data_IF_540934828041
#
_entry.id   IF_540934828041
#
_cell.length_a   1.000
_cell.length_b   1.000
_cell.length_c   1.000
_cell.angle_alpha   90.00
_cell.angle_beta   90.00
_cell.angle_gamma   90.00
#
_symmetry.space_group_name_H-M   'P 1'
#
loop_
_entity.id
_entity.type
_entity.pdbx_description
1 polymer ?
#
# COMPACT_ATOMS: atom_id res chain seq x y z
N UNK A 1 -28.83 -9.11 8.27
CA UNK A 1 -27.98 -9.00 7.70
C UNK A 1 -26.98 -8.56 7.51
N UNK A 2 -27.23 -8.92 7.25
CA UNK A 2 -25.36 -8.60 7.18
C UNK A 2 -25.25 -8.05 6.80
N UNK A 3 -24.78 -7.91 6.58
CA UNK A 3 -24.43 -8.06 6.61
C UNK A 3 -23.91 -6.62 5.92
N UNK A 4 -23.76 -5.31 6.52
CA UNK A 4 -23.13 -4.45 6.48
C UNK A 4 -21.74 -4.28 6.65
N UNK A 5 -21.20 -4.96 7.71
CA UNK A 5 -20.06 -5.35 8.50
C UNK A 5 -18.98 -5.99 7.21
N UNK A 6 -19.62 -6.85 6.56
CA UNK A 6 -19.01 -7.67 5.79
C UNK A 6 -19.23 -6.84 4.56
N UNK A 7 -19.84 -6.51 4.25
CA UNK A 7 -19.64 -5.41 3.25
C UNK A 7 -18.46 -4.53 2.77
N UNK A 8 -18.64 -4.02 4.25
CA UNK A 8 -17.56 -2.59 4.51
C UNK A 8 -16.46 -3.32 4.09
N UNK A 9 -16.07 -4.37 5.08
CA UNK A 9 -15.12 -5.21 5.08
C UNK A 9 -14.19 -5.21 3.74
N UNK A 10 -14.90 -6.38 2.81
CA UNK A 10 -14.50 -6.27 1.83
C UNK A 10 -14.28 -4.88 0.54
N UNK A 11 -14.98 -3.76 0.94
CA UNK A 11 -14.83 -2.90 0.30
C UNK A 11 -13.37 -1.85 1.01
N UNK A 12 -13.39 -1.67 2.15
CA UNK A 12 -12.09 -1.17 2.56
C UNK A 12 -10.94 -2.40 2.26
N UNK A 13 -11.01 -3.08 2.17
CA UNK A 13 -9.67 -4.60 1.58
C UNK A 13 -9.60 -4.04 0.68
N UNK A 14 -10.51 -3.88 -0.20
CA UNK A 14 -10.44 -3.54 -2.36
C UNK A 14 -9.69 -2.17 -1.72
N UNK A 15 -10.07 -1.43 -1.32
CA UNK A 15 -9.31 0.19 -1.23
C UNK A 15 -7.78 -0.07 -0.57
N UNK A 16 -7.52 -0.74 -0.09
CA UNK A 16 -5.84 -0.74 0.92
C UNK A 16 -5.39 -2.05 -0.21
N UNK A 17 -6.16 -2.91 -1.30
CA UNK A 17 -5.28 -3.49 -2.28
C UNK A 17 -5.22 -2.60 -3.32
N UNK A 18 -6.00 -1.67 -3.55
CA UNK A 18 -5.66 -0.88 -4.51
C UNK A 18 -4.55 0.51 -4.27
N UNK A 19 -4.05 0.92 -3.53
CA UNK A 19 -3.30 1.29 -2.91
C UNK A 19 -1.98 0.55 -2.98
N UNK A 20 -1.94 -0.74 -2.45
CA UNK A 20 -0.83 -1.69 -2.33
C UNK A 20 -0.35 -1.70 -3.60
N UNK A 21 -1.45 -2.14 -4.46
CA UNK A 21 -0.60 -2.59 -6.37
C UNK A 21 -0.40 -1.21 -6.65
N UNK A 22 -0.54 -0.03 -6.21
CA UNK A 22 -0.09 1.24 -6.86
C UNK A 22 1.11 1.19 -6.69
N UNK A 23 1.64 1.17 -4.97
CA UNK A 23 2.86 1.48 -4.15
C UNK A 23 3.74 0.27 -4.73
N UNK A 24 3.53 -1.15 -5.27
CA UNK A 24 4.40 -1.91 -5.60
C UNK A 24 4.97 -1.44 -6.82
N UNK A 25 3.73 -0.91 -7.94
CA UNK A 25 4.14 -0.39 -9.10
C UNK A 25 5.19 0.76 -8.63
N UNK A 26 4.81 1.55 -8.00
CA UNK A 26 5.79 2.46 -8.26
C UNK A 26 7.19 2.08 -7.50
N UNK A 27 6.82 1.11 -6.62
CA UNK A 27 8.33 0.88 -6.18
C UNK A 27 9.50 -0.07 -7.26
N UNK A 28 8.83 -0.57 -8.43
CA UNK A 28 9.32 -0.97 -9.32
C UNK A 28 9.58 -2.48 -8.96
N UNK A 29 8.70 -3.35 -8.02
CA UNK A 29 8.26 -4.51 -7.28
C UNK A 29 7.69 -4.98 -8.65
N UNK A 30 6.17 -4.53 -9.17
CA UNK A 30 5.08 -5.31 -10.10
C UNK A 30 5.37 -4.13 -11.44
N UNK A 31 5.12 -5.01 -12.33
CA UNK A 31 5.03 -4.60 -14.09
C UNK A 31 3.68 -3.48 -13.90
N UNK A 32 3.37 -2.65 -14.55
CA UNK A 32 2.80 -1.99 -14.81
C UNK A 32 1.96 -2.77 -15.52
N UNK A 33 0.64 -2.64 -15.35
CA UNK A 33 -0.44 -3.30 -16.48
C UNK A 33 -0.69 -2.39 -17.69
N UNK A 34 -0.61 -0.92 -17.91
CA UNK A 34 -0.93 -0.66 -18.94
C UNK A 34 0.29 -0.71 -19.54
N UNK A 35 1.18 -0.54 -19.46
CA UNK A 35 2.55 -0.03 -20.63
C UNK A 35 3.09 -1.47 -20.13
N UNK A 36 2.56 -2.82 -19.66
CA UNK A 36 3.80 -3.76 -19.27
C UNK A 36 5.23 -3.67 -19.00
N UNK A 37 5.68 -2.20 -18.51
CA UNK A 37 7.22 -2.58 -18.09
C UNK A 37 7.12 -2.07 -16.34
N UNK A 38 8.44 -2.38 -16.22
CA UNK A 38 8.74 -2.23 -14.55
C UNK A 38 9.80 -0.53 -14.44
N UNK A 39 9.00 0.35 -14.02
CA UNK A 39 9.57 1.38 -13.46
C UNK A 39 9.61 1.88 -12.08
N UNK A 40 10.57 2.25 -11.59
CA UNK A 40 10.59 3.09 -10.56
C UNK A 40 10.43 4.72 -10.11
N UNK A 41 9.38 4.94 -9.62
CA UNK A 41 9.68 6.55 -8.71
C UNK A 41 8.89 6.36 -7.48
N UNK A 42 10.38 6.11 -6.40
CA UNK A 42 10.13 6.30 -5.08
C UNK A 42 9.67 7.48 -4.39
N UNK A 43 9.05 8.93 -5.15
CA UNK A 43 8.59 9.81 -4.59
C UNK A 43 6.81 9.23 -4.79
N UNK A 44 6.72 8.92 -5.55
CA UNK A 44 5.31 8.37 -6.31
C UNK A 44 4.73 7.28 -5.26
N UNK A 45 5.84 6.24 -4.78
CA UNK A 45 5.45 5.09 -3.95
C UNK A 45 5.61 5.38 -2.35
N UNK A 46 6.18 6.32 -2.05
CA UNK A 46 6.16 7.33 -0.89
C UNK A 46 4.67 7.83 -0.80
N UNK A 47 4.26 8.90 -2.19
CA UNK A 47 3.07 9.17 -1.57
C UNK A 47 1.99 7.79 -1.28
N UNK A 48 1.48 7.28 -1.75
CA UNK A 48 0.71 6.06 -1.55
C UNK A 48 0.99 5.70 -0.53
N UNK A 49 2.09 5.49 0.09
CA UNK A 49 2.42 4.96 1.71
C UNK A 49 1.67 6.02 2.85
N UNK A 50 2.05 7.32 2.11
CA UNK A 50 1.74 8.16 3.01
C UNK A 50 0.20 8.46 3.26
N UNK A 51 -0.60 8.16 1.81
CA UNK A 51 -2.12 7.68 1.90
C UNK A 51 -2.63 7.23 2.53
N UNK A 52 -2.29 5.75 2.26
CA UNK A 52 -2.37 4.54 3.64
C UNK A 52 -2.18 5.39 4.78
N UNK A 53 -1.11 6.05 5.37
CA UNK A 53 -1.05 6.05 6.85
C UNK A 53 -2.07 7.35 7.24
N UNK A 54 -2.48 7.92 6.17
CA UNK A 54 -3.87 9.25 6.38
C UNK A 54 -4.62 7.89 6.90
N UNK A 55 -4.98 7.39 5.90
CA UNK A 55 -6.32 6.50 6.12
C UNK A 55 -6.45 5.66 7.60
N UNK A 56 -5.47 5.34 7.57
CA UNK A 56 -5.26 4.70 9.48
C UNK A 56 -5.32 5.32 10.13
N UNK A 57 -5.15 6.87 10.24
CA UNK A 57 -4.69 7.72 11.17
C UNK A 57 -6.53 8.25 10.87
N UNK A 58 -7.16 8.73 9.83
CA UNK A 58 -8.81 9.04 9.68
C UNK A 58 -10.09 8.31 10.14
N UNK A 59 -9.47 6.98 10.02
CA UNK A 59 -10.53 5.87 10.06
C UNK A 59 -10.15 5.30 11.34
N UNK A 60 -9.47 5.93 12.08
CA UNK A 60 -9.02 5.19 13.83
C UNK A 60 -10.49 5.14 14.53
N UNK A 61 -10.47 4.16 15.20
CA UNK A 61 -11.56 3.72 16.22
C UNK A 61 -13.03 3.54 15.13
N UNK A 62 -12.67 3.35 13.96
CA UNK A 62 -13.97 3.42 13.26
C UNK A 62 -14.06 1.84 12.04
N UNK A 63 -13.04 1.20 12.48
CA UNK A 63 -12.68 -0.07 11.59
C UNK A 63 -12.62 -1.21 12.70
N UNK A 64 -12.97 -2.94 11.84
CA UNK A 64 -13.05 -3.67 12.92
C UNK A 64 -11.86 -4.36 13.00
N UNK A 65 -11.62 -4.99 13.85
CA UNK A 65 -10.19 -5.70 14.04
C UNK A 65 -9.82 -6.27 12.49
N UNK A 66 -10.67 -6.92 11.72
CA UNK A 66 -9.60 -7.41 10.56
C UNK A 66 -9.46 -5.97 9.72
N UNK A 67 -10.40 -5.14 9.98
CA UNK A 67 -10.15 -3.96 8.80
C UNK A 67 -8.53 -3.39 9.38
N UNK A 68 -8.36 -3.09 10.73
CA UNK A 68 -6.98 -2.54 11.21
C UNK A 68 -5.79 -3.19 10.94
N UNK A 69 -6.01 -4.63 10.56
CA UNK A 69 -4.81 -5.90 10.77
C UNK A 69 -4.44 -5.55 8.90
N UNK A 70 -5.71 -5.93 8.58
CA UNK A 70 -5.38 -5.87 7.28
C UNK A 70 -4.15 -4.36 6.54
N UNK A 71 -5.01 -3.34 7.39
CA UNK A 71 -4.20 -2.15 6.80
C UNK A 71 -2.49 -1.93 7.29
N UNK A 72 -2.71 -2.55 8.56
CA UNK A 72 -1.57 -2.37 9.49
C UNK A 72 -0.33 -3.58 8.62
N UNK A 73 -0.45 -4.54 8.19
CA UNK A 73 0.09 -5.56 7.57
C UNK A 73 0.32 -4.70 6.58
N UNK A 74 -0.29 -4.36 5.70
CA UNK A 74 -0.32 -3.33 4.10
C UNK A 74 1.02 -2.75 4.48
N UNK A 75 0.82 -1.64 5.50
CA UNK A 75 1.90 -0.53 5.54
C UNK A 75 3.22 -1.10 6.27
N UNK A 76 2.73 -1.75 7.03
CA UNK A 76 4.43 -2.57 7.40
C UNK A 76 5.42 -3.38 6.04
N UNK A 77 4.33 -3.79 5.38
CA UNK A 77 4.63 -4.81 4.27
C UNK A 77 5.60 -3.46 3.16
N UNK A 78 5.03 -2.50 3.36
CA UNK A 78 5.34 -1.40 1.98
C UNK A 78 6.27 -0.74 2.63
N UNK A 79 6.31 -0.42 3.37
CA UNK A 79 7.60 -0.08 4.24
C UNK A 79 8.81 -0.40 4.51
N UNK A 80 8.60 -1.49 4.43
CA UNK A 80 10.06 -2.10 4.54
C UNK A 80 10.39 -2.31 2.98
N UNK A 81 9.94 -2.49 1.74
CA UNK A 81 10.07 -2.79 0.80
C UNK A 81 10.77 -1.30 0.28
N UNK A 82 10.19 -0.28 0.81
CA UNK A 82 10.74 1.03 0.25
C UNK A 82 11.69 1.22 1.03
N UNK A 83 12.20 0.88 2.05
CA UNK A 83 13.29 1.00 2.41
C UNK A 83 14.43 0.03 1.43
N UNK A 84 14.13 -0.94 1.16
CA UNK A 84 14.80 -2.21 0.51
C UNK A 84 15.01 -1.86 -0.73
N UNK A 85 14.17 -0.99 -1.30
CA UNK A 85 14.30 -0.67 -2.60
C UNK A 85 15.68 0.74 -2.67
N UNK A 86 14.98 1.26 -2.11
CA UNK A 86 15.58 3.07 -1.83
C UNK A 86 17.30 2.59 -1.62
N UNK A 87 17.18 1.55 -0.63
CA UNK A 87 18.98 1.03 -0.39
C UNK A 87 19.46 0.50 -1.43
N UNK A 88 18.75 -0.08 -2.41
CA UNK A 88 19.25 -0.54 -3.86
C UNK A 88 19.73 0.57 -4.41
N UNK A 89 18.64 1.70 -4.30
CA UNK A 89 19.27 2.59 -5.64
C UNK A 89 20.32 3.16 -4.90
N UNK A 90 20.47 3.99 -3.85
CA UNK A 90 21.57 4.30 -3.21
C UNK A 90 23.05 3.29 -3.75
N UNK A 91 22.88 1.95 -3.34
CA UNK A 91 24.02 1.26 -3.68
C UNK A 91 24.44 1.20 -5.06
N UNK A 92 23.33 1.37 -6.16
CA UNK A 92 23.50 1.06 -7.29
C UNK A 92 24.64 2.30 -7.77
N UNK A 93 24.77 3.39 -7.54
CA UNK A 93 25.47 4.11 -7.78
C UNK A 93 26.43 5.01 -7.44
N UNK A 94 26.84 4.16 -6.48
CA UNK A 94 28.08 3.62 -6.18
C UNK A 94 28.63 2.44 -6.70
#
# INVERSE_FOLDING_TARGET
MEDKSKEQEKLYSYLISTFQSSALIALGIMKNPMSKEISQNLDQASYYIKLLEMLEHKTKGNVTEYEKQILLNTLSDLKMKFIEQKSKKVRGKS
#
